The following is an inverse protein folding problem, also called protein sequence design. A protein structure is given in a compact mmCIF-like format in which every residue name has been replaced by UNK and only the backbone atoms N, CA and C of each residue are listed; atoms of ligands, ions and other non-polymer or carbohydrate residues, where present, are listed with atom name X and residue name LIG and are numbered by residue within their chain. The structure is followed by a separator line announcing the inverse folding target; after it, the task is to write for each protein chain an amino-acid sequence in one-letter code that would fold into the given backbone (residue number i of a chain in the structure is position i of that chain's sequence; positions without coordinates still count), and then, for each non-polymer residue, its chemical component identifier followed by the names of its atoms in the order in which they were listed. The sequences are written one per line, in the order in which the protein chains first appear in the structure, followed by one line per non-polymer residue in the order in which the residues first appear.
data_IF_023457502503
#
_entry.id   IF_023457502503
#
_cell.length_a   1.000
_cell.length_b   1.000
_cell.length_c   1.000
_cell.angle_alpha   90.00
_cell.angle_beta   90.00
_cell.angle_gamma   90.00
#
_symmetry.space_group_name_H-M   'P 1'
#
loop_
_entity.id
_entity.type
_entity.pdbx_description
1 polymer ?
#
# COMPACT_ATOMS: atom_id res chain seq x y z
N UNK A 1 5.22 16.87 -19.44
CA UNK A 1 6.37 17.24 -18.65
C UNK A 1 5.77 16.69 -17.54
N UNK A 2 4.33 16.70 -16.91
CA UNK A 2 4.05 15.96 -15.60
C UNK A 2 4.80 14.75 -15.71
N UNK A 3 4.88 13.68 -16.34
CA UNK A 3 5.34 12.16 -16.66
C UNK A 3 6.43 12.28 -15.67
N UNK A 4 7.82 13.13 -16.05
CA UNK A 4 8.78 13.69 -15.51
C UNK A 4 9.51 13.65 -14.39
N UNK A 5 7.81 14.41 -13.54
CA UNK A 5 7.79 15.75 -12.20
C UNK A 5 7.19 14.14 -11.25
N UNK A 6 6.51 13.46 -11.93
CA UNK A 6 5.70 12.17 -11.43
C UNK A 6 6.95 11.01 -11.10
N UNK A 7 7.71 10.87 -12.04
CA UNK A 7 9.36 9.54 -11.78
C UNK A 7 10.26 10.30 -10.98
N UNK A 8 10.58 11.77 -10.62
CA UNK A 8 10.97 11.75 -9.54
C UNK A 8 10.28 12.14 -8.09
N UNK A 9 9.29 12.18 -7.82
CA UNK A 9 9.11 12.56 -6.89
C UNK A 9 8.16 10.84 -6.68
N UNK A 10 8.42 10.12 -6.91
CA UNK A 10 8.41 8.99 -5.95
C UNK A 10 9.68 8.10 -6.08
N UNK A 11 10.50 8.33 -6.89
CA UNK A 11 12.21 8.36 -6.22
C UNK A 11 12.42 9.08 -5.08
N UNK A 12 12.07 10.49 -4.82
CA UNK A 12 11.77 11.05 -3.81
C UNK A 12 11.12 10.35 -2.17
N UNK A 13 9.94 10.12 -2.69
CA UNK A 13 9.34 9.58 -1.50
C UNK A 13 9.54 8.20 -0.93
N UNK A 14 10.17 7.14 -2.10
CA UNK A 14 11.07 6.04 -1.68
C UNK A 14 12.19 6.43 -0.83
N UNK A 15 13.05 7.08 -1.39
CA UNK A 15 14.38 7.46 -0.52
C UNK A 15 13.78 8.06 0.75
N UNK A 16 13.11 9.05 0.93
CA UNK A 16 12.70 9.64 2.58
C UNK A 16 12.17 8.43 3.06
N UNK A 17 11.46 7.90 2.31
CA UNK A 17 10.69 6.79 3.31
C UNK A 17 11.51 5.44 3.67
N UNK A 18 12.51 5.16 2.92
CA UNK A 18 13.64 4.04 2.86
C UNK A 18 14.47 4.83 4.15
N UNK A 19 14.70 5.94 4.33
CA UNK A 19 15.63 6.35 5.41
C UNK A 19 14.72 6.50 6.75
N UNK A 20 13.48 6.96 6.41
CA UNK A 20 12.59 6.70 7.49
C UNK A 20 12.74 5.52 8.16
N UNK A 21 12.38 4.34 7.42
CA UNK A 21 12.24 2.74 7.87
C UNK A 21 13.50 2.59 8.84
N UNK A 22 14.88 2.69 7.90
CA UNK A 22 15.61 2.32 8.62
C UNK A 22 15.98 2.99 9.95
N UNK A 23 15.94 4.73 9.89
CA UNK A 23 15.81 5.18 11.51
C UNK A 23 14.55 4.45 12.40
N UNK A 24 13.32 3.76 12.28
CA UNK A 24 12.55 3.36 13.27
C UNK A 24 13.52 2.22 13.26
N UNK A 25 13.71 1.42 12.59
CA UNK A 25 14.22 -0.05 12.50
C UNK A 25 15.53 0.07 13.87
N UNK A 26 16.40 0.75 13.80
CA UNK A 26 17.72 1.11 14.55
C UNK A 26 17.09 1.55 15.82
N UNK A 27 16.49 2.77 15.89
CA UNK A 27 16.09 3.11 17.21
C UNK A 27 14.72 2.40 18.43
N UNK A 28 13.94 1.98 17.09
CA UNK A 28 12.55 1.31 17.51
C UNK A 28 11.60 2.37 18.03
N UNK A 29 11.94 3.64 17.81
CA UNK A 29 10.99 4.87 18.27
C UNK A 29 10.15 5.19 17.16
N UNK A 30 9.11 5.43 17.34
CA UNK A 30 7.85 6.00 16.54
C UNK A 30 8.16 7.40 16.17
N UNK A 31 9.27 7.57 15.33
CA UNK A 31 9.33 9.26 15.44
C UNK A 31 8.90 9.86 14.15
N UNK A 32 7.72 10.12 14.31
CA UNK A 32 6.45 10.89 13.75
C UNK A 32 6.98 12.07 13.10
N UNK A 33 8.15 12.85 13.89
CA UNK A 33 8.76 14.32 13.40
C UNK A 33 9.71 13.98 12.17
N UNK A 34 9.68 12.45 11.74
CA UNK A 34 10.65 12.58 9.85
C UNK A 34 9.48 12.36 8.85
N UNK A 35 8.01 12.63 8.87
CA UNK A 35 7.38 12.48 7.87
C UNK A 35 7.38 14.02 7.06
N UNK A 36 7.54 15.58 7.94
CA UNK A 36 7.92 16.19 6.78
C UNK A 36 9.02 15.82 6.01
N UNK A 37 10.39 15.79 6.60
CA UNK A 37 11.56 15.42 5.68
C UNK A 37 11.02 14.67 4.22
N UNK A 38 10.20 13.45 4.72
CA UNK A 38 9.89 12.87 3.78
C UNK A 38 8.67 13.09 2.58
N UNK A 39 8.10 14.51 3.07
CA UNK A 39 7.01 15.06 2.60
C UNK A 39 7.94 16.39 1.61
N UNK A 40 8.83 16.43 2.01
CA UNK A 40 9.81 17.63 1.40
C UNK A 40 10.73 16.85 0.52
N UNK A 41 10.81 15.67 0.63
CA UNK A 41 11.89 14.82 -0.31
C UNK A 41 10.88 14.75 -1.77
N UNK A 42 9.44 14.27 -1.08
CA UNK A 42 8.60 13.97 -2.34
C UNK A 42 8.17 15.31 -3.27
N UNK A 43 7.87 16.25 -2.19
CA UNK A 43 8.15 17.73 -3.13
C UNK A 43 9.15 18.21 -3.89
N UNK A 44 10.00 18.20 -3.22
CA UNK A 44 11.44 18.63 -3.72
C UNK A 44 11.63 17.74 -5.63
N UNK A 45 11.17 16.23 -5.37
CA UNK A 45 11.50 15.32 -6.55
C UNK A 45 10.41 15.89 -7.52
N UNK A 46 9.47 16.06 -7.32
CA UNK A 46 8.29 16.64 -8.07
C UNK A 46 8.89 18.08 -8.66
N UNK A 47 9.18 18.97 -7.65
CA UNK A 47 9.16 20.26 -8.00
C UNK A 47 10.59 20.60 -9.05
N UNK A 48 11.53 19.21 -9.43
CA UNK A 48 13.09 18.87 -9.69
C UNK A 48 12.56 18.81 -11.33
N UNK A 49 11.72 17.74 -11.21
CA UNK A 49 11.48 16.93 -12.35
C UNK A 49 10.02 17.72 -13.54
N UNK A 50 9.41 18.57 -12.69
CA UNK A 50 9.21 19.16 -13.49
C UNK A 50 9.69 20.57 -13.95
N UNK A 51 10.92 20.74 -13.65
CA UNK A 51 11.77 22.01 -13.73
C UNK A 51 11.42 23.21 -13.21
N UNK A 52 10.69 23.33 -12.05
CA UNK A 52 10.05 24.22 -11.50
C UNK A 52 8.83 24.77 -12.18
N UNK A 53 8.09 23.93 -12.97
CA UNK A 53 6.86 24.12 -13.52
C UNK A 53 5.90 23.93 -12.81
N UNK A 54 6.09 24.50 -11.46
CA UNK A 54 5.06 23.75 -10.55
C UNK A 54 3.44 24.08 -10.38
N UNK A 55 3.25 23.49 -10.11
CA UNK A 55 1.65 23.86 -9.98
C UNK A 55 0.39 23.25 -9.02
N UNK A 56 -1.00 23.68 -8.62
CA UNK A 56 -1.96 22.88 -8.09
C UNK A 56 -1.89 21.23 -8.44
N UNK A 57 -1.70 21.37 -9.48
CA UNK A 57 -1.82 19.77 -10.09
C UNK A 57 -0.51 18.72 -9.23
N UNK A 58 0.43 19.35 -9.39
CA UNK A 58 2.08 19.07 -9.18
C UNK A 58 2.03 18.99 -7.66
N UNK A 59 1.36 19.82 -6.66
CA UNK A 59 1.41 19.64 -5.47
C UNK A 59 0.52 18.38 -5.05
N UNK A 60 -1.15 18.25 -5.48
CA UNK A 60 -1.36 17.36 -4.94
C UNK A 60 -1.51 15.93 -5.16
N UNK A 61 -0.69 15.89 -6.68
CA UNK A 61 0.04 14.36 -6.74
C UNK A 61 1.23 14.37 -5.58
N UNK A 62 2.13 15.42 -5.41
CA UNK A 62 3.18 14.96 -4.29
C UNK A 62 2.62 14.63 -2.95
N UNK A 63 1.51 15.69 -2.14
CA UNK A 63 0.92 15.44 -1.21
C UNK A 63 0.11 13.98 -1.05
N UNK A 64 0.12 13.34 -1.97
CA UNK A 64 -1.07 11.83 -2.66
C UNK A 64 0.04 10.86 -1.94
N UNK A 65 1.19 10.93 -3.14
CA UNK A 65 2.41 10.13 -2.95
C UNK A 65 3.37 10.42 -1.37
N UNK A 66 3.10 11.17 -0.77
CA UNK A 66 3.78 11.57 0.36
C UNK A 66 2.79 10.35 1.31
N UNK A 67 1.72 10.85 1.82
CA UNK A 67 0.53 10.15 2.21
C UNK A 67 0.74 8.71 1.84
N UNK A 68 0.75 8.60 1.09
CA UNK A 68 1.26 6.62 0.84
C UNK A 68 2.24 6.36 0.88
N UNK A 69 3.49 7.00 1.14
CA UNK A 69 4.75 6.39 1.11
C UNK A 69 4.34 6.25 2.52
N UNK A 70 4.36 6.85 3.78
CA UNK A 70 4.05 7.27 4.88
C UNK A 70 3.13 6.15 5.41
N UNK A 71 1.96 5.88 4.49
CA UNK A 71 1.15 5.00 5.47
C UNK A 71 1.83 3.24 5.17
N UNK A 72 2.52 3.45 3.80
CA UNK A 72 3.00 2.10 3.09
C UNK A 72 4.50 1.87 3.93
N UNK A 73 5.10 2.55 4.90
CA UNK A 73 6.41 2.59 5.39
C UNK A 73 5.59 1.86 6.79
N UNK A 74 4.21 2.58 7.01
CA UNK A 74 3.62 1.80 8.98
C UNK A 74 2.96 0.87 8.35
N UNK A 75 2.26 0.67 7.09
CA UNK A 75 2.06 -0.99 7.09
C UNK A 75 3.19 -1.96 7.53
N UNK A 76 4.16 -1.58 6.67
CA UNK A 76 5.09 -2.42 6.43
C UNK A 76 5.71 -2.99 7.91
N UNK A 77 5.55 -1.37 8.99
CA UNK A 77 6.48 -1.92 10.40
C UNK A 77 5.51 -2.33 11.19
N UNK A 78 4.25 -2.26 11.10
CA UNK A 78 3.02 -2.53 12.00
C UNK A 78 2.82 -4.18 11.39
N UNK A 79 2.57 -4.67 10.24
CA UNK A 79 2.92 -5.67 9.64
C UNK A 79 4.00 -6.83 10.11
N UNK A 80 4.84 -6.37 9.79
CA UNK A 80 6.55 -6.84 10.41
C UNK A 80 6.19 -7.19 12.28
N UNK A 81 5.73 -6.24 12.52
CA UNK A 81 5.39 -6.33 14.18
C UNK A 81 4.50 -7.16 14.83
N UNK A 82 3.55 -7.06 14.13
CA UNK A 82 2.35 -7.94 14.32
C UNK A 82 2.84 -9.60 14.04
N UNK A 83 3.49 -9.38 12.80
CA UNK A 83 4.24 -11.12 12.09
C UNK A 83 5.27 -11.47 13.05
N UNK A 84 6.25 -11.05 13.98
CA UNK A 84 6.86 -11.09 15.07
C UNK A 84 6.08 -11.46 16.18
N UNK A 85 5.05 -10.83 16.69
CA UNK A 85 4.16 -11.27 18.05
C UNK A 85 3.16 -12.95 17.93
N UNK A 86 2.72 -13.02 16.06
CA UNK A 86 2.65 -14.12 15.47
C UNK A 86 3.08 -15.15 15.15
N UNK A 87 4.58 -14.38 15.04
CA UNK A 87 5.43 -15.62 14.45
C UNK A 87 5.39 -16.94 15.81
N UNK A 88 4.87 -17.81 15.18
CA UNK A 88 4.42 -19.42 15.97
C UNK A 88 5.78 -19.72 16.12
N UNK A 89 5.91 -19.01 17.58
CA UNK A 89 6.99 -19.80 18.94
C UNK A 89 6.42 -21.55 18.78
N UNK A 90 7.47 -21.90 19.29
CA UNK A 90 7.44 -23.53 20.05
C UNK A 90 6.24 -23.14 21.32
N UNK A 91 6.20 -22.43 22.03
CA UNK A 91 5.93 -21.95 23.12
C UNK A 91 4.01 -21.25 22.79
N UNK A 92 3.67 -20.87 21.80
CA UNK A 92 2.48 -20.77 21.42
C UNK A 92 2.33 -22.03 21.00
N UNK A 93 2.82 -22.97 20.10
CA UNK A 93 2.08 -24.17 19.87
C UNK A 93 1.64 -25.22 20.88
N UNK A 94 2.21 -25.55 21.74
CA UNK A 94 2.43 -25.95 22.92
C UNK A 94 1.17 -25.11 24.18
N UNK A 95 1.13 -23.81 24.05
CA UNK A 95 0.01 -23.55 24.56
C UNK A 95 -1.30 -23.58 23.76
N UNK A 96 -1.53 -23.97 22.12
CA UNK A 96 -2.44 -24.34 21.44
C UNK A 96 -2.91 -25.83 21.95
N UNK A 97 -2.02 -26.72 21.65
CA UNK A 97 -1.58 -28.16 22.41
C UNK A 97 -2.39 -28.40 23.62
N UNK A 98 -1.94 -27.50 24.65
CA UNK A 98 -2.11 -27.51 26.10
C UNK A 98 -4.01 -27.15 26.66
N UNK A 99 -4.25 -26.04 25.49
CA UNK A 99 -5.71 -25.82 25.29
C UNK A 99 -6.45 -27.33 25.03
N UNK A 100 -6.11 -27.59 24.17
CA UNK A 100 -6.77 -29.18 23.97
C UNK A 100 -6.56 -30.07 24.78
N UNK A 101 -5.50 -30.27 25.18
CA UNK A 101 -5.25 -31.53 26.45
C UNK A 101 -6.12 -30.66 27.66
N UNK A 102 -6.11 -30.02 27.76
CA UNK A 102 -7.56 -29.20 28.98
C UNK A 102 -8.51 -29.46 28.56
N UNK A 103 -9.22 -29.44 27.68
CA UNK A 103 -10.44 -29.37 26.97
C UNK A 103 -10.55 -31.32 27.05
N UNK A 104 -9.51 -31.94 26.76
CA UNK A 104 -10.11 -33.52 27.19
C UNK A 104 -9.71 -33.80 28.68
N UNK A 105 -9.22 -33.23 29.02
CA UNK A 105 -9.02 -33.44 30.11
C UNK A 105 -10.20 -32.74 31.31
N UNK A 106 -10.90 -31.82 31.04
CA UNK A 106 -11.70 -31.38 31.73
C UNK A 106 -13.23 -32.27 31.66
N UNK A 107 -13.30 -32.95 30.58
CA UNK A 107 -14.55 -33.67 29.96
C UNK A 107 -14.41 -34.70 30.87
N UNK A 108 -13.03 -35.30 31.40
CA UNK A 108 -12.96 -36.63 32.03
C UNK A 108 -12.90 -36.15 33.71
N UNK A 109 -13.40 -34.96 34.13
CA UNK A 109 -13.51 -34.36 35.15
C UNK A 109 -11.83 -34.69 35.76
N UNK A 110 -11.27 -34.45 35.20
CA UNK A 110 -10.11 -34.02 36.14
C UNK A 110 -9.91 -31.99 36.57
N UNK A 111 -9.36 -31.55 37.62
CA UNK A 111 -8.89 -30.35 37.41
C UNK A 111 -7.70 -30.19 36.68
N UNK A 112 -7.87 -28.91 35.73
CA UNK A 112 -6.78 -28.39 34.83
C UNK A 112 -6.17 -27.21 35.01
N UNK A 113 -6.93 -25.82 35.56
CA UNK A 113 -6.62 -25.15 36.04
C UNK A 113 -6.09 -24.54 37.24
N UNK A 114 -4.78 -23.57 37.60
CA UNK A 114 -4.46 -22.93 39.00
C UNK A 114 -5.00 -21.92 39.24
N UNK A 115 -6.00 -22.11 40.01
CA UNK A 115 -6.33 -20.60 40.86
C UNK A 115 -5.53 -19.74 40.77
N UNK A 116 -4.45 -20.01 41.26
CA UNK A 116 -3.17 -19.36 41.89
C UNK A 116 -2.44 -18.14 40.97
N UNK A 117 -2.45 -19.04 39.58
CA UNK A 117 -1.43 -18.64 38.42
C UNK A 117 -2.15 -17.51 37.67
N UNK A 118 -3.42 -18.52 37.24
CA UNK A 118 -4.43 -17.90 36.48
C UNK A 118 -4.19 -18.23 35.17
N UNK A 119 -3.46 -19.89 35.40
CA UNK A 119 -2.76 -20.54 33.91
C UNK A 119 -2.73 -22.01 34.10
N UNK A 120 -2.76 -22.84 33.24
CA UNK A 120 -3.05 -24.38 33.34
C UNK A 120 -2.23 -25.08 34.03
N UNK A 121 -2.41 -25.79 34.96
CA UNK A 121 -1.79 -27.06 35.26
C UNK A 121 -0.31 -27.04 34.97
N UNK A 122 0.65 -26.93 35.86
CA UNK A 122 2.31 -27.43 34.90
C UNK A 122 2.45 -28.83 34.14
N UNK A 123 1.18 -29.73 34.59
CA UNK A 123 0.90 -31.44 34.29
C UNK A 123 -0.03 -31.10 32.27
N UNK A 124 -0.52 -30.36 32.23
CA UNK A 124 -1.52 -29.77 31.08
C UNK A 124 -0.05 -29.65 29.95
N UNK A 125 0.96 -28.64 30.53
CA UNK A 125 1.66 -28.08 29.98
C UNK A 125 3.16 -29.60 29.43
N UNK A 126 3.40 -30.31 30.72
CA UNK A 126 4.02 -30.88 30.06
C UNK A 126 3.70 -32.49 29.49
N UNK A 127 2.57 -32.55 29.43
CA UNK A 127 1.85 -33.85 28.51
C UNK A 127 1.48 -32.83 27.00
N UNK A 128 1.23 -31.57 27.14
CA UNK A 128 1.14 -30.71 25.82
C UNK A 128 2.61 -30.93 24.89
N UNK A 129 3.55 -30.90 25.48
CA UNK A 129 5.06 -31.10 25.17
C UNK A 129 5.38 -32.23 25.05
N UNK A 130 4.80 -33.08 25.85
CA UNK A 130 4.92 -35.20 24.81
C UNK A 130 4.37 -35.10 24.13
N UNK A 131 3.43 -34.77 23.72
CA UNK A 131 2.89 -34.87 22.57
C UNK A 131 2.92 -34.41 21.21
N UNK A 132 3.45 -33.04 21.89
CA UNK A 132 4.12 -32.09 20.49
C UNK A 132 5.70 -32.76 19.95
N UNK A 133 6.72 -33.55 20.65
CA UNK A 133 7.41 -33.90 20.81
C UNK A 133 6.95 -34.97 19.98
N UNK A 134 6.06 -36.18 20.56
CA UNK A 134 5.76 -37.64 19.59
C UNK A 134 4.90 -37.47 18.34
N UNK A 135 5.11 -36.10 17.86
CA UNK A 135 4.17 -35.84 16.33
C UNK A 135 5.89 -36.03 15.89
N UNK A 136 5.04 -36.49 14.11
CA UNK A 136 6.44 -36.32 13.74
C UNK A 136 6.78 -35.41 12.60
N UNK A 137 8.06 -34.73 12.52
CA UNK A 137 8.51 -33.64 11.61
C UNK A 137 7.14 -33.05 10.90
N UNK A 138 6.46 -33.74 9.60
CA UNK A 138 5.51 -33.83 8.79
C UNK A 138 4.15 -33.67 9.52
N UNK A 139 4.05 -33.84 10.70
CA UNK A 139 3.08 -33.37 11.34
C UNK A 139 3.31 -31.83 11.80
N UNK A 140 4.16 -32.04 12.65
CA UNK A 140 4.54 -30.48 12.99
C UNK A 140 4.50 -29.44 12.25
N UNK A 141 5.01 -29.41 10.92
CA UNK A 141 4.64 -28.67 9.93
C UNK A 141 3.20 -28.46 9.32
N UNK A 142 2.84 -29.45 9.51
CA UNK A 142 1.46 -29.21 9.10
C UNK A 142 0.54 -28.53 10.16
N UNK A 143 0.68 -29.05 11.47
CA UNK A 143 0.24 -27.97 12.27
C UNK A 143 0.85 -26.17 12.38
N UNK A 144 1.88 -26.61 12.84
CA UNK A 144 2.28 -24.99 11.80
C UNK A 144 2.28 -24.38 10.72
N UNK A 145 1.78 -24.77 10.00
CA UNK A 145 1.35 -23.97 8.53
C UNK A 145 -0.48 -24.11 8.67
N UNK A 146 -1.50 -24.80 9.72
CA UNK A 146 -2.68 -24.61 10.19
C UNK A 146 -2.41 -23.02 10.86
N UNK A 147 -1.97 -23.24 12.20
CA UNK A 147 -1.44 -22.12 12.88
C UNK A 147 -1.34 -20.60 12.28
N UNK A 148 -0.38 -20.36 11.28
CA UNK A 148 -0.01 -19.37 10.67
C UNK A 148 -1.37 -19.41 9.56
N UNK A 149 -1.89 -20.01 9.26
CA UNK A 149 -3.02 -19.63 7.97
C UNK A 149 -3.87 -18.78 8.81
N UNK A 150 -4.28 -19.42 9.65
CA UNK A 150 -5.48 -18.78 11.07
C UNK A 150 -4.99 -17.47 11.69
N UNK A 151 -3.55 -17.35 11.53
CA UNK A 151 -3.44 -15.74 12.45
C UNK A 151 -2.72 -15.02 11.20
N UNK A 152 -2.89 -15.29 9.55
CA UNK A 152 -2.59 -14.45 8.39
C UNK A 152 -4.06 -14.11 8.54
N UNK A 153 -4.95 -14.99 8.52
CA UNK A 153 -6.35 -14.15 8.36
C UNK A 153 -6.78 -13.31 9.44
N UNK A 154 -6.47 -13.47 10.51
CA UNK A 154 -6.62 -12.48 11.81
C UNK A 154 -5.95 -11.30 11.91
N UNK A 155 -4.67 -11.70 11.56
CA UNK A 155 -3.89 -10.35 11.10
C UNK A 155 -4.45 -8.97 10.20
N UNK A 156 -4.86 -9.92 8.73
CA UNK A 156 -5.62 -9.05 8.09
C UNK A 156 -6.58 -8.05 8.29
N UNK A 157 -7.24 -8.98 9.44
CA UNK A 157 -8.62 -8.11 9.63
C UNK A 157 -8.72 -7.19 10.81
N UNK A 158 -7.06 -6.90 11.69
CA UNK A 158 -6.67 -6.23 13.01
C UNK A 158 -5.65 -5.13 12.23
N UNK A 159 -4.93 -5.54 10.75
CA UNK A 159 -4.13 -4.47 10.37
C UNK A 159 -4.40 -3.50 9.98
N UNK A 160 -5.49 -3.11 9.88
CA UNK A 160 -6.15 -1.74 9.25
C UNK A 160 -6.80 -1.01 10.58
N UNK A 161 -7.09 -1.59 11.67
CA UNK A 161 -6.95 -1.17 13.03
C UNK A 161 -5.76 -0.65 13.58
N UNK A 162 -4.89 -1.52 14.08
CA UNK A 162 -3.85 -1.09 14.20
C UNK A 162 -3.07 -0.25 13.80
N UNK A 163 -3.01 0.17 12.61
CA UNK A 163 -2.57 1.73 11.77
C UNK A 163 -3.29 2.17 12.39
N UNK A 164 -4.75 2.19 12.51
CA UNK A 164 -5.48 3.55 12.58
C UNK A 164 -4.76 4.16 14.10
N UNK A 165 -5.04 2.81 15.57
CA UNK A 165 -4.84 3.83 16.49
C UNK A 165 -3.16 3.85 16.34
N UNK A 166 -2.00 3.29 15.91
CA UNK A 166 -1.19 3.50 15.83
C UNK A 166 -0.50 4.88 15.51
N UNK A 167 -1.19 5.43 14.13
CA UNK A 167 -1.26 6.77 13.88
C UNK A 167 -1.64 7.72 14.96
N UNK A 168 -2.34 7.48 15.68
CA UNK A 168 -3.22 8.27 16.55
C UNK A 168 -3.25 9.74 15.89
N UNK A 169 -3.50 10.72 17.06
CA UNK A 169 -3.75 12.33 17.15
C UNK A 169 -2.15 13.19 16.24
N UNK A 170 -1.14 12.02 17.08
CA UNK A 170 -0.02 13.04 16.46
C UNK A 170 0.33 12.66 15.50
N UNK A 171 0.63 11.17 15.01
CA UNK A 171 0.91 11.06 13.69
C UNK A 171 0.20 11.43 12.49
N UNK A 172 -1.28 11.57 12.90
CA UNK A 172 -2.46 12.40 11.82
C UNK A 172 -1.76 13.75 11.13
N UNK A 173 -1.63 14.13 12.55
CA UNK A 173 -0.76 16.14 12.45
C UNK A 173 0.21 15.52 11.67
N UNK A 174 1.47 14.88 11.78
CA UNK A 174 2.44 15.32 11.34
C UNK A 174 2.18 14.50 9.72
N UNK A 175 1.78 13.75 9.39
CA UNK A 175 1.41 13.13 7.96
C UNK A 175 0.37 14.41 7.31
N UNK A 176 -0.22 15.34 7.77
CA UNK A 176 -0.80 16.35 7.49
C UNK A 176 0.12 17.30 7.23
N UNK A 177 1.54 17.86 8.22
CA UNK A 177 2.67 18.45 8.09
C UNK A 177 3.08 17.79 6.95
N UNK A 178 3.28 16.91 6.78
CA UNK A 178 4.30 16.03 5.70
C UNK A 178 3.48 16.52 4.43
N UNK A 179 2.33 16.18 4.08
CA UNK A 179 1.40 16.41 3.06
C UNK A 179 1.24 17.93 2.55
N UNK A 180 1.11 18.89 3.49
CA UNK A 180 1.30 20.05 2.86
C UNK A 180 2.70 20.77 2.67
N UNK A 181 3.94 20.25 3.57
CA UNK A 181 5.24 20.09 2.94
C UNK A 181 5.22 19.87 1.58
N UNK A 182 4.85 18.70 1.06
CA UNK A 182 5.25 18.16 -0.18
C UNK A 182 4.24 18.92 -1.58
N UNK A 183 3.30 19.82 -1.16
CA UNK A 183 2.26 19.85 -1.19
C UNK A 183 3.00 21.82 -1.79
N UNK A 184 3.30 22.74 -0.77
CA UNK A 184 3.68 23.74 -1.20
C UNK A 184 4.82 23.20 -1.71
N UNK A 185 6.06 22.56 -1.49
CA UNK A 185 7.68 22.52 -2.22
C UNK A 185 7.14 22.02 -3.50
N UNK A 186 5.87 21.06 -3.94
CA UNK A 186 5.70 20.34 -5.09
C UNK A 186 4.97 21.55 -6.39
N UNK A 187 4.32 22.32 -5.32
CA UNK A 187 3.83 23.17 -5.99
C UNK A 187 3.94 24.94 -6.46
N UNK A 188 5.52 24.82 -6.05
CA UNK A 188 6.28 26.36 -6.04
C UNK A 188 6.62 25.99 -7.86
N UNK A 189 5.99 27.38 -7.51
CA UNK A 189 6.50 27.78 -9.53
C UNK A 189 8.09 28.67 -9.64
N UNK A 190 9.02 28.64 -10.77
CA UNK A 190 10.04 29.29 -10.76
C UNK A 190 9.98 31.20 -10.35
N UNK A 191 9.24 30.71 -10.76
CA UNK A 191 8.88 32.64 -10.04
C UNK A 191 8.86 33.05 -9.14
N UNK A 192 7.99 31.96 -8.18
CA UNK A 192 7.62 32.09 -6.62
C UNK A 192 9.58 31.88 -5.90
N UNK A 193 10.34 30.89 -6.62
CA UNK A 193 11.41 30.69 -6.18
C UNK A 193 12.64 31.63 -6.44
N UNK A 194 12.46 31.99 -7.81
CA UNK A 194 13.19 33.17 -7.80
C UNK A 194 13.12 34.48 -7.09
N UNK A 195 11.71 34.81 -6.66
CA UNK A 195 11.62 35.78 -6.21
C UNK A 195 11.97 35.23 -4.56
N UNK A 196 11.74 34.34 -4.12
CA UNK A 196 12.34 33.96 -2.56
C UNK A 196 13.65 33.70 -2.37
N UNK A 197 14.30 33.60 -3.37
CA UNK A 197 16.37 33.94 -3.14
C UNK A 197 17.00 35.54 -3.27
N UNK A 198 15.78 36.10 -3.61
CA UNK A 198 16.38 37.63 -3.45
C UNK A 198 17.18 37.88 -4.64
N UNK A 199 17.47 36.83 -5.76
CA UNK A 199 18.08 37.32 -6.94
C UNK A 199 16.82 38.33 -7.72
N UNK A 200 17.18 39.55 -7.76
CA UNK A 200 16.36 40.61 -8.53
C UNK A 200 16.83 40.40 -10.42
N UNK A 201 16.29 39.43 -10.70
CA UNK A 201 16.13 39.23 -11.59
C UNK A 201 14.99 39.80 -11.80
N UNK A 202 15.29 40.53 -12.88
CA UNK A 202 13.91 41.89 -13.56
C UNK A 202 13.11 40.97 -13.82
N UNK A 203 11.73 41.34 -12.93
CA UNK A 203 10.39 40.26 -13.00
C UNK A 203 9.93 40.37 -14.10
N UNK A 204 10.45 41.14 -14.85
CA UNK A 204 9.92 40.90 -16.45
C UNK A 204 10.39 39.92 -17.24
N UNK A 205 11.85 39.82 -16.84
CA UNK A 205 12.79 38.78 -17.77
C UNK A 205 12.05 37.12 -17.02
N UNK A 206 11.75 37.05 -16.17
CA UNK A 206 10.86 35.72 -15.68
C UNK A 206 9.86 35.23 -15.77
N UNK A 207 9.15 36.48 -16.22
CA UNK A 207 7.60 36.67 -15.97
C UNK A 207 7.43 36.45 -17.72
N UNK A 208 7.95 37.15 -18.88
CA UNK A 208 8.61 36.94 -20.13
C UNK A 208 8.61 35.18 -20.43
N UNK A 209 10.06 34.47 -19.88
CA UNK A 209 9.95 33.10 -19.96
C UNK A 209 9.22 31.96 -19.44
N UNK A 210 8.13 32.78 -18.31
CA UNK A 210 7.41 31.44 -17.97
C UNK A 210 5.48 31.86 -18.84
N UNK A 211 5.95 33.14 -19.55
CA UNK A 211 4.60 33.48 -20.40
C UNK A 211 5.07 32.40 -21.92
N UNK A 212 6.43 32.58 -22.20
CA UNK A 212 6.55 31.51 -23.26
C UNK A 212 6.26 30.03 -23.31
N UNK A 213 7.16 29.49 -22.03
CA UNK A 213 6.43 28.15 -21.44
C UNK A 213 5.07 27.96 -21.52
N UNK A 214 4.61 28.50 -20.92
CA UNK A 214 3.16 28.49 -21.22
C UNK A 214 2.30 28.48 -22.05
N UNK A 215 2.89 29.02 -23.64
CA UNK A 215 2.27 29.30 -24.66
C UNK A 215 2.72 28.44 -25.20
N UNK A 216 3.84 27.78 -25.23
CA UNK A 216 4.25 26.70 -25.63
C UNK A 216 3.34 25.35 -25.19
N UNK A 217 3.00 24.89 -24.08
CA UNK A 217 2.07 23.92 -23.14
C UNK A 217 0.51 24.36 -24.16
N UNK A 218 -0.10 25.39 -23.84
CA UNK A 218 -1.54 25.72 -24.44
C UNK A 218 -1.60 25.36 -25.93
N UNK A 219 -0.70 25.26 -26.67
CA UNK A 219 -1.08 24.80 -27.93
C UNK A 219 -0.85 23.28 -28.45
N UNK A 220 -0.43 22.68 -27.52
CA UNK A 220 -0.25 21.17 -27.68
C UNK A 220 -1.34 20.01 -27.72
N UNK A 221 -1.94 20.21 -25.98
CA UNK A 221 -3.12 19.15 -26.44
C UNK A 221 -4.16 19.49 -25.99
N UNK A 222 -4.88 20.71 -25.65
CA UNK A 222 -6.43 20.72 -26.14
C UNK A 222 -6.33 21.04 -27.49
N UNK A 223 -5.82 21.80 -28.53
CA UNK A 223 -5.55 22.13 -29.63
C UNK A 223 -5.59 20.47 -30.29
N UNK A 224 -5.22 20.16 -29.78
CA UNK A 224 -5.18 18.36 -30.94
C UNK A 224 -6.54 17.45 -30.24
N UNK A 225 -7.24 17.88 -29.45
CA UNK A 225 -8.61 17.54 -28.83
C UNK A 225 -9.58 18.02 -29.68
N UNK A 226 -9.80 19.40 -30.13
CA UNK A 226 -10.61 19.85 -31.01
C UNK A 226 -10.44 20.44 -32.67
N UNK A 227 -9.19 19.53 -32.91
CA UNK A 227 -9.16 19.02 -34.69
C UNK A 227 -9.36 17.60 -34.69
N UNK A 228 -11.09 18.09 -34.45
CA UNK A 228 -11.32 16.97 -35.88
C UNK A 228 -10.89 17.19 -36.55
N UNK A 229 -9.68 16.50 -37.56
CA UNK A 229 -9.88 16.79 -39.23
C UNK A 229 -11.46 16.48 -40.21
N UNK A 230 -11.64 17.85 -40.67
CA UNK A 230 -13.11 17.32 -41.45
C UNK A 230 -12.54 15.98 -41.99
N UNK A 231 -13.30 15.31 -41.77
CA UNK A 231 -12.82 13.38 -42.68
C UNK A 231 -13.81 14.22 -44.07
N UNK A 232 -13.06 14.27 -45.09
CA UNK A 232 -12.85 14.52 -46.08
C UNK A 232 -14.11 13.30 -47.05
N UNK A 233 -14.77 13.92 -47.68
CA UNK A 233 -16.21 12.82 -47.86
C UNK A 233 -15.91 11.63 -48.45
N UNK A 234 -15.73 10.65 -47.74
CA UNK A 234 -15.43 9.35 -48.60
C UNK A 234 -16.49 8.75 -49.55
N UNK A 235 -16.31 9.13 -50.46
CA UNK A 235 -17.25 8.31 -51.82
C UNK A 235 -17.62 6.95 -51.58
N UNK A 236 -18.53 6.97 -51.50
CA UNK A 236 -19.16 5.86 -51.16
C UNK A 236 -18.63 4.82 -52.70
N UNK A 237 -18.15 3.24 -52.28
CA UNK A 237 -18.28 2.08 -53.06
C UNK A 237 -19.75 1.56 -53.52
N UNK A 238 -19.96 1.47 -54.39
CA UNK A 238 -21.77 0.78 -54.28
C UNK A 238 -21.56 -0.41 -53.77
N UNK A 239 -22.44 -1.07 -52.85
CA UNK A 239 -22.41 -2.01 -52.10
C UNK A 239 -23.34 -2.96 -53.27
N UNK A 240 -23.19 -4.45 -53.72
CA UNK A 240 -23.79 -5.34 -54.70
C UNK A 240 -25.03 -6.24 -53.50
N UNK A 241 -25.53 -6.51 -53.75
CA UNK A 241 -26.68 -6.94 -53.53
C UNK A 241 -26.39 -8.75 -53.12
N UNK A 242 -26.62 -9.08 -52.62
CA UNK A 242 -26.44 -10.75 -52.06
C UNK A 242 -26.01 -11.40 -50.67
N UNK A 243 -26.25 -12.25 -50.43
CA UNK A 243 -27.36 -13.30 -50.45
C UNK A 243 -27.33 -13.99 -48.72
N UNK A 244 -28.30 -14.52 -48.16
CA UNK A 244 -28.75 -14.84 -46.54
C UNK A 244 -28.35 -16.26 -46.89
N UNK A 245 -27.30 -16.64 -45.29
CA UNK A 245 -26.73 -18.17 -45.24
C UNK A 245 -26.26 -17.92 -43.90
N UNK A 246 -26.41 -18.29 -42.59
CA UNK A 246 -26.87 -19.27 -42.52
C UNK A 246 -26.18 -20.23 -41.25
N UNK A 247 -26.37 -20.14 -40.22
CA UNK A 247 -25.16 -21.32 -39.43
C UNK A 247 -24.14 -20.60 -38.61
N UNK A 248 -23.80 -20.85 -37.23
CA UNK A 248 -24.19 -21.84 -35.98
C UNK A 248 -23.59 -21.27 -34.98
N UNK A 249 -24.51 -21.00 -33.87
CA UNK A 249 -24.38 -21.88 -32.79
C UNK A 249 -23.38 -22.95 -32.34
N UNK A 250 -22.45 -22.74 -31.79
CA UNK A 250 -21.79 -23.89 -30.97
C UNK A 250 -20.42 -22.64 -29.82
N UNK A 251 -21.01 -22.62 -28.60
CA UNK A 251 -20.21 -21.88 -27.63
C UNK A 251 -20.41 -21.73 -26.13
N UNK A 252 -21.65 -22.58 -25.56
CA UNK A 252 -22.16 -22.83 -24.26
C UNK A 252 -22.57 -23.82 -24.01
N UNK A 253 -21.10 -24.81 -23.67
CA UNK A 253 -21.54 -26.44 -22.72
C UNK A 253 -20.65 -26.56 -22.06
N UNK A 254 -19.10 -25.87 -21.62
CA UNK A 254 -18.28 -26.48 -20.64
C UNK A 254 -18.11 -26.26 -19.45
N UNK A 255 -19.25 -25.25 -18.89
CA UNK A 255 -19.37 -24.41 -17.64
C UNK A 255 -20.24 -25.48 -16.83
N UNK A 256 -21.25 -26.00 -17.55
CA UNK A 256 -22.66 -27.03 -16.58
C UNK A 256 -21.81 -28.43 -16.21
N UNK A 257 -20.94 -28.63 -16.68
CA UNK A 257 -20.35 -30.49 -16.52
C UNK A 257 -19.68 -30.17 -15.08
N UNK A 258 -18.73 -29.35 -14.66
CA UNK A 258 -18.10 -29.09 -13.74
C UNK A 258 -19.29 -29.00 -12.22
N UNK A 259 -20.08 -28.15 -12.29
CA UNK A 259 -20.70 -28.03 -11.16
C UNK A 259 -21.83 -29.51 -10.26
N UNK A 260 -21.87 -30.64 -11.33
CA UNK A 260 -22.35 -31.58 -11.44
C UNK A 260 -21.25 -32.59 -10.25
N UNK A 261 -20.35 -32.85 -10.66
CA UNK A 261 -19.46 -33.47 -9.76
C UNK A 261 -18.40 -32.92 -8.71
N UNK A 262 -18.98 -31.79 -7.84
CA UNK A 262 -19.24 -31.43 -6.49
C UNK A 262 -20.19 -31.60 -5.83
N UNK A 263 -20.90 -32.45 -6.21
CA UNK A 263 -22.15 -32.54 -5.59
C UNK A 263 -22.06 -34.36 -5.16
N UNK A 264 -21.33 -34.87 -5.88
CA UNK A 264 -20.98 -36.48 -5.78
C UNK A 264 -19.98 -37.04 -4.82
N UNK A 265 -18.99 -36.21 -4.66
CA UNK A 265 -17.52 -36.34 -3.59
C UNK A 265 -18.22 -36.07 -2.21
#
# INVERSE_FOLDING_TARGET
MLGKGFTFAVVGAVVGALVWFVIIEITGWSLWVLAPIVGGAAGYGMMRGTQMRGGFPAGVLAAGLTLFAIFGVRFIVVNNEIQSHLAVSEENVINEIAYGVAEEWEEEGYEVWDEQEEDYLPEVYDEATDRWTDMSETEQEEFMSMLTEGSDEAAALFTPFALLFDFGLFGTFCAVLAAGTAFKTGSTTLEEALIERGEAIDVGHAAIIASDMRAAEGGGFFARLGREEPTSPKTAPMKPAGTPGSSCIAGQSAAQDQEARRRAA
#
